data_IF_120056260834
#
_entry.id   IF_120056260834
#
_cell.length_a   1.000
_cell.length_b   1.000
_cell.length_c   1.000
_cell.angle_alpha   90.00
_cell.angle_beta   90.00
_cell.angle_gamma   90.00
#
_symmetry.space_group_name_H-M   'P 1'
#
loop_
_entity.id
_entity.type
_entity.pdbx_description
1 polymer ?
#
# COMPACT_ATOMS: atom_id res chain seq x y z
N UNK A 1 -9.53 -2.82 1.28
CA UNK A 1 -7.80 -3.05 0.81
C UNK A 1 -7.36 -1.10 0.24
N UNK A 2 -6.30 -0.84 1.02
CA UNK A 2 -5.62 0.34 0.42
C UNK A 2 -4.16 0.23 -0.37
N UNK A 3 -4.07 0.45 -1.63
CA UNK A 3 -2.95 0.12 -2.23
C UNK A 3 -2.57 1.40 -3.01
N UNK A 4 -0.86 1.07 -3.47
CA UNK A 4 -0.27 2.48 -4.53
C UNK A 4 1.13 1.54 -4.62
N UNK A 5 1.23 2.37 -5.64
CA UNK A 5 2.20 1.71 -6.61
C UNK A 5 3.84 2.00 -6.31
N UNK A 6 4.52 1.32 -5.53
CA UNK A 6 5.88 1.62 -5.59
C UNK A 6 6.31 2.67 -6.78
N UNK A 7 6.68 3.86 -6.48
CA UNK A 7 6.99 5.00 -7.37
C UNK A 7 8.74 5.10 -6.86
N UNK A 8 9.72 4.26 -8.61
CA UNK A 8 10.71 4.77 -8.51
C UNK A 8 11.43 5.95 -8.15
N UNK A 9 11.51 6.64 -7.34
CA UNK A 9 11.51 8.48 -7.16
C UNK A 9 12.62 8.53 -7.53
N UNK A 10 13.00 8.36 -9.09
CA UNK A 10 14.22 8.36 -9.40
C UNK A 10 15.39 8.09 -9.17
N UNK A 11 15.47 7.20 -8.25
CA UNK A 11 16.41 6.09 -7.91
C UNK A 11 15.90 4.73 -7.87
N UNK A 12 16.46 3.48 -8.51
CA UNK A 12 15.77 2.37 -8.93
C UNK A 12 15.62 1.84 -7.42
N UNK A 13 14.52 1.10 -7.25
CA UNK A 13 13.99 0.37 -5.18
C UNK A 13 15.11 -0.50 -5.36
N UNK A 14 16.36 -0.65 -5.99
CA UNK A 14 17.47 -1.32 -5.99
C UNK A 14 18.73 -0.37 -4.63
N UNK A 15 18.58 0.72 -4.32
CA UNK A 15 19.27 1.58 -4.12
C UNK A 15 19.45 1.64 -2.54
N UNK A 16 17.63 1.80 -2.11
CA UNK A 16 17.69 1.99 -1.04
C UNK A 16 18.03 1.01 0.21
N UNK A 17 18.79 1.24 1.27
CA UNK A 17 19.45 -0.26 1.33
C UNK A 17 18.28 -0.99 2.62
N UNK A 18 18.14 -2.10 2.82
CA UNK A 18 16.82 -2.74 3.61
C UNK A 18 16.33 -3.59 2.86
N UNK A 19 15.74 -4.68 3.63
CA UNK A 19 14.80 -5.58 2.83
C UNK A 19 13.52 -5.16 1.79
N UNK A 20 13.18 -5.57 0.91
CA UNK A 20 11.62 -5.32 0.68
C UNK A 20 10.69 -4.19 0.78
N UNK A 21 10.49 -4.81 2.34
CA UNK A 21 9.27 -4.35 3.16
C UNK A 21 9.54 -2.89 3.70
N UNK A 22 11.00 -2.88 3.94
CA UNK A 22 11.87 -1.64 4.46
C UNK A 22 11.95 -0.33 3.19
N UNK A 23 11.89 -0.87 1.89
CA UNK A 23 11.87 0.13 0.89
C UNK A 23 10.60 0.76 0.29
N UNK A 24 9.50 -0.47 0.95
CA UNK A 24 7.72 0.19 0.60
C UNK A 24 7.38 0.90 1.81
N UNK A 25 7.81 0.86 2.82
CA UNK A 25 6.89 1.33 4.06
C UNK A 25 7.04 2.79 3.88
N UNK A 26 8.26 3.35 3.52
CA UNK A 26 8.01 4.81 3.32
C UNK A 26 6.64 5.21 2.48
N UNK A 27 6.27 4.87 1.51
CA UNK A 27 5.37 4.93 0.51
C UNK A 27 3.81 4.60 1.45
N UNK A 28 3.89 3.98 1.93
CA UNK A 28 2.61 3.48 2.41
C UNK A 28 2.18 4.55 3.79
N UNK A 29 3.27 4.71 4.49
CA UNK A 29 2.99 6.19 5.67
C UNK A 29 1.81 6.53 5.51
N UNK A 30 1.64 7.36 4.64
CA UNK A 30 0.91 8.55 4.32
C UNK A 30 -0.39 7.64 4.18
N UNK A 31 -0.99 6.57 4.04
CA UNK A 31 -2.20 5.74 4.22
C UNK A 31 -1.83 5.25 5.62
N UNK A 32 -1.15 4.85 6.16
CA UNK A 32 -1.32 4.82 7.17
C UNK A 32 -1.51 5.77 8.40
N UNK A 33 -1.04 7.20 8.42
CA UNK A 33 -1.23 8.70 9.10
C UNK A 33 -3.19 8.86 8.60
N UNK A 34 -3.04 8.26 7.13
CA UNK A 34 -4.67 9.12 7.33
C UNK A 34 -5.62 8.45 7.66
N UNK A 35 -5.43 6.74 7.82
CA UNK A 35 -5.83 5.76 8.79
C UNK A 35 -5.99 6.43 10.23
N UNK A 36 -4.58 6.96 10.59
CA UNK A 36 -5.06 7.19 12.07
C UNK A 36 -5.76 8.64 12.51
N UNK A 37 -5.69 9.31 11.46
CA UNK A 37 -6.45 10.36 12.00
C UNK A 37 -7.75 10.38 11.59
N UNK A 38 -8.07 9.41 10.76
CA UNK A 38 -9.73 9.30 10.91
C UNK A 38 -10.39 8.07 12.09
N UNK A 39 -9.46 7.44 11.83
CA UNK A 39 -10.24 6.06 13.07
C UNK A 39 -9.65 6.05 14.05
N UNK A 40 -8.09 6.85 14.41
CA UNK A 40 -7.24 6.78 15.78
C UNK A 40 -5.94 5.17 15.37
N UNK A 41 -5.31 5.98 15.95
CA UNK A 41 -3.99 4.68 15.75
C UNK A 41 -4.60 3.59 16.35
N UNK A 42 -5.14 3.33 17.82
CA UNK A 42 -5.47 1.92 18.39
C UNK A 42 -6.52 1.30 17.93
N UNK A 43 -7.35 2.16 17.38
CA UNK A 43 -8.43 1.05 16.09
C UNK A 43 -7.82 0.51 14.57
N UNK A 44 -7.58 1.70 14.31
CA UNK A 44 -6.43 1.34 13.02
C UNK A 44 -5.96 0.28 12.83
N UNK A 45 -4.95 0.11 14.04
CA UNK A 45 -3.96 -1.20 14.62
C UNK A 45 -4.68 -2.24 14.98
N UNK A 46 -6.26 -2.71 15.29
CA UNK A 46 -6.71 -3.41 15.53
C UNK A 46 -7.56 -3.91 14.56
N UNK A 47 -7.74 -2.76 13.64
CA UNK A 47 -8.25 -3.45 12.22
C UNK A 47 -8.06 -3.80 11.02
N UNK A 48 -6.26 -3.63 10.87
CA UNK A 48 -5.17 -4.40 10.81
C UNK A 48 -5.05 -5.54 10.92
N UNK A 49 -4.65 -5.59 12.47
CA UNK A 49 -4.54 -7.04 12.82
C UNK A 49 -5.52 -8.02 12.56
N UNK A 50 -6.43 -7.90 12.38
CA UNK A 50 -7.88 -8.54 12.10
C UNK A 50 -8.07 -8.58 10.70
N UNK A 51 -6.96 -7.85 9.79
CA UNK A 51 -7.42 -7.61 8.60
C UNK A 51 -8.58 -7.59 7.70
N UNK A 52 -9.12 -6.68 8.16
CA UNK A 52 -10.24 -6.08 8.08
C UNK A 52 -9.55 -4.62 7.44
N UNK A 53 -8.36 -4.46 7.65
CA UNK A 53 -7.76 -3.44 6.68
C UNK A 53 -6.38 -3.40 6.29
N UNK A 54 -5.80 -3.83 5.26
CA UNK A 54 -4.82 -4.11 4.48
C UNK A 54 -4.53 -2.81 3.44
N UNK A 55 -3.20 -2.77 4.10
CA UNK A 55 -2.26 -1.65 3.03
C UNK A 55 -1.19 -2.66 2.82
N UNK A 56 -0.67 -2.15 1.22
CA UNK A 56 -0.01 -3.17 0.46
C UNK A 56 0.05 -2.99 -0.75
N UNK A 57 1.80 -2.49 -1.50
CA UNK A 57 2.05 -2.48 -2.86
C UNK A 57 1.00 -2.91 -3.86
N UNK A 58 0.85 -2.22 -4.87
CA UNK A 58 0.26 -2.57 -5.93
C UNK A 58 0.63 -3.87 -6.27
N UNK A 59 1.91 -4.27 -6.51
CA UNK A 59 2.66 -5.32 -6.92
C UNK A 59 1.79 -6.36 -6.06
N UNK A 60 1.75 -6.52 -5.10
CA UNK A 60 1.08 -7.32 -4.05
C UNK A 60 -0.41 -8.42 -4.78
N UNK A 61 -1.03 -7.08 -5.14
CA UNK A 61 -2.96 -7.21 -5.61
C UNK A 61 -2.02 -8.22 -6.58
N UNK A 62 -1.56 -8.52 -7.37
CA UNK A 62 -1.12 -9.77 -9.16
C UNK A 62 -1.62 -11.06 -8.13
N UNK A 63 -2.26 -11.23 -9.02
CA UNK A 63 -2.90 -12.95 -8.57
C UNK A 63 -3.66 -13.34 -7.68
N UNK A 64 -4.33 -12.26 -6.83
CA UNK A 64 -5.48 -12.23 -5.93
C UNK A 64 -6.72 -12.20 -6.26
N UNK A 65 -7.58 -13.15 -5.66
CA UNK A 65 -8.95 -13.12 -6.18
C UNK A 65 -9.53 -11.62 -5.04
N UNK A 66 -10.29 -11.03 -4.96
CA UNK A 66 -10.45 -9.98 -3.78
C UNK A 66 -12.28 -10.12 -3.60
N UNK A 67 -12.37 -11.13 -3.36
CA UNK A 67 -14.09 -11.34 -2.81
C UNK A 67 -14.10 -10.11 -1.45
N UNK A 68 -15.88 -9.78 -1.65
CA UNK A 68 -16.20 -8.49 -0.68
C UNK A 68 -15.53 -8.04 0.05
N UNK A 69 -14.47 -6.86 -0.92
CA UNK A 69 -13.58 -5.76 -0.66
C UNK A 69 -13.90 -4.75 -1.42
N UNK A 70 -13.59 -3.76 -0.50
CA UNK A 70 -13.66 -2.43 -1.20
C UNK A 70 -12.02 -1.86 -1.41
N UNK A 71 -11.60 -1.82 -2.44
CA UNK A 71 -9.99 -2.05 -3.11
C UNK A 71 -9.86 -0.16 -3.21
N UNK A 72 -9.17 0.60 -2.58
CA UNK A 72 -8.75 2.00 -2.97
C UNK A 72 -7.14 1.82 -3.19
N UNK A 73 -7.07 2.21 -4.86
CA UNK A 73 -5.56 2.19 -5.49
C UNK A 73 -5.54 4.14 -5.15
N UNK A 74 -4.62 4.36 -4.32
CA UNK A 74 -3.74 5.78 -4.19
C UNK A 74 -3.21 5.90 -5.32
N UNK A 75 -2.61 6.88 -5.45
CA UNK A 75 -1.71 7.54 -6.63
C UNK A 75 -1.73 6.76 -7.97
N UNK A 76 -3.02 6.87 -8.50
CA UNK A 76 -3.23 5.88 -9.73
C UNK A 76 -2.49 6.57 -11.03
N UNK A 77 -2.02 7.72 -11.13
CA UNK A 77 -1.48 8.03 -11.92
C UNK A 77 -0.02 7.56 -11.97
N UNK A 78 0.28 7.08 -11.45
CA UNK A 78 1.75 6.61 -11.28
C UNK A 78 1.88 5.18 -11.81
N UNK A 79 0.73 4.41 -11.83
CA UNK A 79 0.98 3.66 -12.74
C UNK A 79 1.37 3.37 -14.25
N UNK A 80 1.31 1.92 -14.63
CA UNK A 80 1.97 1.87 -16.13
C UNK A 80 0.35 0.85 -16.07
N UNK A 81 0.44 0.88 -17.75
CA UNK A 81 -0.63 0.07 -18.51
C UNK A 81 -0.29 -1.28 -17.90
N UNK A 82 0.27 -1.66 -17.80
CA UNK A 82 0.83 -3.19 -17.43
C UNK A 82 0.48 -3.75 -15.90
N UNK A 83 0.50 -2.37 -15.32
CA UNK A 83 -0.05 -2.60 -13.78
C UNK A 83 -1.29 -2.77 -13.84
N UNK A 84 -2.04 -1.98 -14.38
CA UNK A 84 -3.72 -1.76 -14.55
C UNK A 84 -4.04 -2.40 -15.54
N UNK A 85 -3.57 -3.95 -15.96
CA UNK A 85 -3.95 -4.78 -16.99
C UNK A 85 -4.40 -5.61 -15.77
#
# INVERSE_FOLDING_TARGET
ILTRPAVEAGESLGFLPGDLKEKVDPYLRPLYDALHDILGAEHTQRMIERGTIEIAPLAYMRGRTLDDAFVILDEAQNTTQAQMK
#
